data_IF_996821654886
#
_entry.id   IF_996821654886
#
_cell.length_a   1.000
_cell.length_b   1.000
_cell.length_c   1.000
_cell.angle_alpha   90.00
_cell.angle_beta   90.00
_cell.angle_gamma   90.00
#
_symmetry.space_group_name_H-M   'P 1'
#
loop_
_entity.id
_entity.type
_entity.pdbx_description
1 polymer ?
#
# COMPACT_ATOMS: atom_id res chain seq x y z
N UNK A 1 -6.83 -0.48 -5.75
CA UNK A 1 -7.24 -1.11 -4.42
C UNK A 1 -5.81 -1.52 -3.80
N UNK A 2 -6.10 -1.76 -2.52
CA UNK A 2 -5.08 -2.17 -1.42
C UNK A 2 -4.95 -1.85 -0.13
N UNK A 3 -3.90 -1.96 0.41
CA UNK A 3 -3.80 -1.50 2.07
C UNK A 3 -3.29 -0.17 2.14
N UNK A 4 -3.16 0.29 3.14
CA UNK A 4 -2.65 2.02 3.45
C UNK A 4 -2.12 1.55 4.82
N UNK A 5 -1.09 2.47 5.15
CA UNK A 5 -1.02 2.85 6.49
C UNK A 5 -0.79 4.92 6.50
N UNK A 6 -1.13 5.56 7.28
CA UNK A 6 -1.12 6.68 7.20
C UNK A 6 -0.87 7.27 8.79
N UNK A 7 -0.09 8.24 8.62
CA UNK A 7 0.44 9.24 10.01
C UNK A 7 -0.90 9.48 10.60
N UNK A 8 -1.94 10.36 9.94
CA UNK A 8 -3.06 10.59 10.22
C UNK A 8 -4.15 10.91 9.28
N UNK A 9 -5.51 11.60 9.95
CA UNK A 9 -6.40 11.22 8.79
C UNK A 9 -6.55 12.66 7.86
N UNK A 10 -5.81 13.52 8.58
CA UNK A 10 -5.44 14.74 6.98
C UNK A 10 -5.03 14.53 5.48
N UNK A 11 -5.99 14.84 5.32
CA UNK A 11 -5.41 14.97 3.21
C UNK A 11 -4.41 14.75 2.57
N UNK A 12 -3.22 15.26 3.57
CA UNK A 12 -1.82 15.66 3.42
C UNK A 12 -0.67 14.73 3.99
N UNK A 13 -1.61 13.36 4.80
CA UNK A 13 -0.81 13.27 6.15
C UNK A 13 0.14 11.94 5.08
N UNK A 14 1.33 12.06 5.87
CA UNK A 14 2.41 10.66 5.28
C UNK A 14 1.18 9.14 5.09
N UNK A 15 1.71 8.75 4.51
CA UNK A 15 1.65 7.27 4.00
C UNK A 15 1.85 6.58 2.75
N UNK A 16 2.06 4.96 3.25
CA UNK A 16 2.30 4.23 2.39
C UNK A 16 1.16 3.17 1.72
N UNK A 17 0.83 2.89 0.64
CA UNK A 17 -0.48 1.83 0.23
C UNK A 17 0.24 1.48 -0.66
N UNK A 18 0.28 0.11 -0.33
CA UNK A 18 0.28 -1.42 -1.50
C UNK A 18 -0.72 -1.59 -2.03
N UNK A 19 -0.94 -1.60 -3.58
CA UNK A 19 -1.79 -1.48 -4.35
C UNK A 19 -1.76 -2.77 -5.41
N UNK A 20 -3.24 -3.18 -5.42
CA UNK A 20 -3.80 -3.88 -6.96
C UNK A 20 -4.01 -3.50 -8.18
N UNK A 21 -3.45 -3.41 -9.03
CA UNK A 21 -4.39 -2.52 -10.45
C UNK A 21 -4.93 -3.73 -11.36
N UNK A 22 -5.55 -3.72 -12.09
CA UNK A 22 -5.74 -4.38 -13.34
C UNK A 22 -5.00 -4.20 -14.43
N UNK A 23 -4.42 -3.12 -14.40
CA UNK A 23 -3.65 -2.36 -15.68
C UNK A 23 -1.96 -2.42 -15.37
N UNK A 24 -1.63 -2.73 -14.06
CA UNK A 24 -0.58 -2.17 -14.14
C UNK A 24 0.20 -3.30 -12.53
N UNK A 25 -0.75 -3.93 -12.40
CA UNK A 25 -0.38 -5.20 -11.41
C UNK A 25 -0.26 -4.81 -9.64
N UNK A 26 0.14 -5.51 -9.01
CA UNK A 26 0.85 -4.90 -7.58
C UNK A 26 2.04 -3.99 -7.57
N UNK A 27 2.04 -3.13 -6.98
CA UNK A 27 3.06 -1.90 -6.75
C UNK A 27 2.90 -1.55 -5.65
N UNK A 28 3.50 -0.13 -5.22
CA UNK A 28 3.83 0.41 -4.07
C UNK A 28 3.54 2.06 -4.54
N UNK A 29 2.52 2.60 -3.53
CA UNK A 29 3.07 4.17 -3.47
C UNK A 29 3.33 4.75 -2.52
N UNK A 30 3.96 5.92 -2.18
CA UNK A 30 3.89 6.56 -0.81
C UNK A 30 3.96 7.92 -0.97
N UNK A 31 4.21 8.41 0.59
CA UNK A 31 4.54 9.99 0.53
C UNK A 31 5.08 9.92 2.13
N UNK A 32 6.40 10.27 1.99
CA UNK A 32 7.22 9.94 3.24
C UNK A 32 6.96 11.15 4.49
N UNK A 33 6.54 12.01 3.91
CA UNK A 33 6.40 13.18 4.94
C UNK A 33 4.67 14.25 5.07
N UNK A 34 4.43 14.60 5.86
CA UNK A 34 3.16 15.22 5.42
C UNK A 34 3.26 16.44 4.45
N UNK A 35 2.74 17.04 3.28
CA UNK A 35 2.47 17.55 2.22
C UNK A 35 3.34 17.21 1.01
N UNK A 36 3.87 16.33 1.29
CA UNK A 36 5.21 16.01 -0.06
C UNK A 36 4.59 15.40 -1.03
N UNK A 37 4.90 15.08 -2.38
CA UNK A 37 4.33 14.75 -3.61
C UNK A 37 4.04 13.17 -2.86
N UNK A 38 3.25 12.54 -3.64
CA UNK A 38 3.29 11.08 -3.93
C UNK A 38 4.01 10.60 -4.95
N UNK A 39 4.97 9.53 -4.71
CA UNK A 39 5.75 8.69 -5.76
C UNK A 39 5.42 7.22 -5.77
N UNK A 40 5.62 6.61 -6.90
CA UNK A 40 5.51 5.16 -7.23
C UNK A 40 6.47 4.44 -6.84
N UNK A 41 6.42 2.97 -6.28
CA UNK A 41 7.76 2.77 -6.13
C UNK A 41 7.26 0.85 -6.34
N UNK A 42 8.54 -0.18 -6.35
CA UNK A 42 8.78 -1.50 -7.08
C UNK A 42 8.26 -1.40 -8.29
N UNK A 43 8.41 -3.05 -8.53
CA UNK A 43 8.04 -3.26 -10.28
C UNK A 43 6.75 -3.25 -10.30
N UNK A 44 6.06 -3.55 -11.36
CA UNK A 44 4.42 -3.54 -11.78
C UNK A 44 4.50 -5.20 -12.29
N UNK A 45 3.90 -6.34 -11.50
CA UNK A 45 4.27 -7.22 -11.69
C UNK A 45 2.60 -7.81 -12.56
N UNK A 46 2.54 -6.92 -13.79
CA UNK A 46 1.53 -6.83 -15.08
C UNK A 46 0.42 -8.33 -15.55
N UNK A 47 1.99 -9.68 -15.29
CA UNK A 47 1.32 -10.89 -16.33
C UNK A 47 0.11 -11.45 -15.63
N UNK A 48 -1.27 -10.80 -16.49
CA UNK A 48 -2.19 -11.76 -16.10
C UNK A 48 -3.05 -11.51 -14.81
N UNK A 49 -2.71 -10.43 -14.46
CA UNK A 49 -3.20 -10.35 -12.90
C UNK A 49 -4.86 -10.86 -12.55
N UNK A 50 -5.28 -11.83 -11.85
CA UNK A 50 -6.27 -11.57 -11.86
C UNK A 50 -6.74 -11.53 -10.34
N UNK A 51 -5.52 -10.92 -9.43
CA UNK A 51 -5.76 -10.77 -8.28
C UNK A 51 -4.57 -11.16 -7.85
N UNK A 52 -4.54 -10.82 -6.24
CA UNK A 52 -3.52 -11.32 -5.06
C UNK A 52 -3.00 -10.66 -4.30
N UNK A 53 -2.62 -11.02 -2.98
CA UNK A 53 -2.26 -10.70 -1.66
C UNK A 53 -0.99 -9.60 -1.65
N UNK A 54 -1.57 -8.17 -0.95
CA UNK A 54 -0.33 -7.45 -0.88
C UNK A 54 -0.01 -7.45 0.99
N UNK A 55 0.82 -7.16 1.19
CA UNK A 55 1.38 -6.70 2.68
C UNK A 55 2.07 -5.21 2.71
N UNK A 56 1.27 -4.71 3.88
CA UNK A 56 2.60 -3.96 4.84
C UNK A 56 2.48 -4.41 6.15
N UNK A 57 4.44 -4.26 6.29
CA UNK A 57 4.86 -4.50 7.49
C UNK A 57 5.77 -3.42 8.32
N UNK A 58 5.50 -3.03 9.13
CA UNK A 58 6.22 -1.68 10.03
C UNK A 58 7.12 -2.56 10.65
N UNK A 59 8.37 -1.54 10.70
CA UNK A 59 9.39 -1.68 12.17
C UNK A 59 9.61 -0.37 12.49
N UNK A 60 9.29 0.35 13.68
CA UNK A 60 9.88 1.39 13.74
C UNK A 60 9.07 2.42 12.75
N UNK A 61 10.24 3.13 12.31
CA UNK A 61 9.66 4.03 11.08
C UNK A 61 10.10 3.44 9.52
N UNK A 62 10.17 2.56 9.68
CA UNK A 62 10.29 1.76 8.09
C UNK A 62 9.23 0.52 7.88
N UNK A 63 8.52 0.63 6.53
CA UNK A 63 7.55 0.48 6.05
C UNK A 63 8.10 -0.77 4.86
N UNK A 64 8.20 -1.74 5.32
CA UNK A 64 8.14 -3.11 3.87
C UNK A 64 6.94 -3.40 3.12
N UNK A 65 7.01 -3.43 1.94
CA UNK A 65 5.98 -3.93 0.96
C UNK A 65 6.10 -4.88 0.43
N UNK A 66 4.94 -6.06 0.51
CA UNK A 66 5.13 -7.13 -0.04
C UNK A 66 4.23 -7.45 -0.95
N UNK A 67 4.11 -9.04 -1.16
CA UNK A 67 2.78 -9.39 -2.33
C UNK A 67 3.12 -10.70 -2.13
N UNK A 68 2.18 -11.70 -2.27
CA UNK A 68 1.89 -12.85 -2.28
C UNK A 68 0.88 -13.09 -3.72
N UNK A 69 1.22 -14.73 -4.60
CA UNK A 69 0.48 -15.37 -5.19
C UNK A 69 -0.96 -16.24 -4.80
N UNK A 70 -0.37 -16.73 -3.53
CA UNK A 70 -0.99 -17.79 -2.57
C UNK A 70 -1.88 -17.37 -1.51
N UNK A 71 -1.08 -15.99 -0.40
CA UNK A 71 -2.01 -15.73 0.73
C UNK A 71 -1.36 -16.16 1.38
N UNK A 72 0.22 -16.84 1.52
CA UNK A 72 0.94 -17.62 2.55
C UNK A 72 2.01 -17.31 2.67
N UNK A 73 2.66 -17.51 1.74
CA UNK A 73 3.98 -16.83 1.12
C UNK A 73 4.21 -15.28 0.45
N UNK A 74 4.79 -14.25 1.25
CA UNK A 74 5.16 -12.99 1.15
C UNK A 74 6.14 -12.81 0.21
N UNK A 75 6.63 -12.11 -0.26
CA UNK A 75 7.52 -11.62 -1.09
C UNK A 75 8.23 -10.44 -1.07
N UNK A 76 8.95 -9.82 -0.41
CA UNK A 76 9.10 -8.22 -0.13
C UNK A 76 9.87 -7.60 -1.26
N UNK A 77 9.07 -6.67 -1.99
CA UNK A 77 9.30 -6.07 -3.03
C UNK A 77 9.84 -4.31 -3.24
N UNK A 78 9.31 -4.00 -2.31
CA UNK A 78 10.41 -1.93 -1.53
C UNK A 78 10.39 -2.17 -0.28
N UNK A 79 11.33 -1.68 0.29
CA UNK A 79 10.90 -1.16 1.73
C UNK A 79 11.67 0.92 1.67
N UNK A 80 10.83 1.42 2.87
CA UNK A 80 11.10 2.67 2.73
C UNK A 80 10.99 3.35 4.34
N UNK A 81 12.17 3.89 4.73
CA UNK A 81 11.95 4.39 5.99
C UNK A 81 11.35 5.93 6.01
N UNK A 82 10.33 6.41 6.79
CA UNK A 82 9.45 7.54 6.80
C UNK A 82 10.59 8.28 8.01
N UNK A 83 10.20 9.75 7.77
CA UNK A 83 11.26 10.66 8.76
C UNK A 83 10.32 10.95 9.99
N UNK A 84 8.99 10.83 10.00
CA UNK A 84 8.24 10.62 11.77
C UNK A 84 6.95 10.35 11.12
N UNK A 85 6.54 9.03 11.17
CA UNK A 85 5.75 8.08 11.83
C UNK A 85 5.60 8.35 12.87
N UNK A 86 4.41 8.90 13.61
CA UNK A 86 4.00 8.90 14.97
C UNK A 86 3.68 7.18 15.53
N UNK A 87 3.57 7.14 17.15
CA UNK A 87 3.27 5.61 17.20
C UNK A 87 1.70 5.30 17.03
N UNK A 88 1.05 6.10 16.72
CA UNK A 88 -0.46 5.82 16.39
C UNK A 88 -0.85 6.27 15.00
N UNK A 89 -0.68 4.99 14.16
CA UNK A 89 -0.90 4.85 12.54
C UNK A 89 -2.29 4.91 12.38
N UNK A 90 -3.08 4.65 11.20
CA UNK A 90 -4.40 4.51 10.25
C UNK A 90 -3.95 3.25 9.60
N UNK A 91 -4.38 2.11 9.89
CA UNK A 91 -4.34 1.52 8.78
C UNK A 91 -5.74 1.01 8.41
N UNK A 92 -5.96 0.67 6.86
CA UNK A 92 -7.00 0.16 6.61
C UNK A 92 -6.85 0.31 5.19
N UNK A 93 -8.46 -0.41 4.45
CA UNK A 93 -8.40 -0.60 2.82
C UNK A 93 -8.44 0.78 1.99
N UNK A 94 -7.76 0.63 1.00
CA UNK A 94 -7.79 2.05 0.32
C UNK A 94 -8.45 1.52 -0.85
N UNK A 95 -8.90 2.34 -2.04
CA UNK A 95 -9.26 2.26 -3.24
C UNK A 95 -8.92 3.59 -3.91
N UNK A 96 -8.20 3.72 -5.35
CA UNK A 96 -7.91 5.11 -5.93
C UNK A 96 -7.85 4.72 -7.40
N UNK A 97 -8.08 5.84 -7.98
CA UNK A 97 -8.11 5.57 -9.28
C UNK A 97 -7.09 6.72 -9.81
N UNK A 98 -6.50 6.72 -11.07
CA UNK A 98 -5.44 7.76 -12.06
C UNK A 98 -6.56 8.18 -12.31
N UNK A 99 -7.65 8.04 -12.87
CA UNK A 99 -8.79 8.41 -13.75
C UNK A 99 -9.50 9.81 -12.76
N UNK A 100 -9.59 11.06 -13.25
CA UNK A 100 -9.90 12.45 -12.67
C UNK A 100 -11.82 11.95 -12.58
N UNK A 101 -12.18 11.12 -13.95
CA UNK A 101 -13.48 11.31 -14.65
C UNK A 101 -13.71 9.39 -13.96
N UNK A 102 -13.45 8.85 -13.80
CA UNK A 102 -13.89 7.44 -13.17
C UNK A 102 -13.28 7.12 -12.38
N UNK A 103 -14.68 6.26 -11.60
CA UNK A 103 -14.27 5.66 -9.90
C UNK A 103 -13.49 4.50 -10.32
N UNK A 104 -12.71 3.47 -9.19
CA UNK A 104 -12.19 2.50 -9.08
C UNK A 104 -12.89 1.71 -8.57
N UNK A 105 -13.42 0.34 -8.39
CA UNK A 105 -14.01 -0.46 -7.75
C UNK A 105 -12.46 -1.64 -7.24
N UNK A 106 -12.45 -2.23 -5.78
CA UNK A 106 -11.80 -3.11 -5.10
C UNK A 106 -12.72 -3.58 -4.33
N UNK A 107 -12.68 -4.96 -4.69
CA UNK A 107 -12.91 -6.03 -3.58
C UNK A 107 -11.96 -6.79 -2.83
N UNK A 108 -11.97 -6.66 -1.51
CA UNK A 108 -11.03 -6.99 -0.30
C UNK A 108 -11.50 -8.17 0.09
N UNK A 109 -11.12 -9.11 0.91
CA UNK A 109 -10.76 -10.95 1.06
C UNK A 109 -9.64 -10.50 2.36
N UNK A 110 -10.09 -12.00 2.96
CA UNK A 110 -9.06 -12.20 4.19
C UNK A 110 -7.99 -11.16 4.39
N UNK A 111 -8.47 -9.76 5.13
CA UNK A 111 -8.18 -8.89 6.02
C UNK A 111 -7.39 -8.96 7.54
N UNK A 112 -6.16 -9.47 7.64
CA UNK A 112 -5.71 -9.61 8.59
C UNK A 112 -5.49 -8.21 9.17
N UNK A 113 -4.64 -7.82 10.55
CA UNK A 113 -4.23 -6.38 11.27
C UNK A 113 -3.65 -7.79 12.41
N UNK A 114 -2.63 -7.59 12.52
CA UNK A 114 -1.48 -8.60 13.27
C UNK A 114 -0.34 -7.67 14.00
N UNK A 115 -0.08 -7.85 15.40
CA UNK A 115 1.31 -7.33 15.59
C UNK A 115 2.09 -8.61 16.32
N UNK A 116 3.02 -9.18 15.70
CA UNK A 116 3.94 -9.33 16.41
C UNK A 116 3.96 -9.27 17.86
#
# INVERSE_FOLDING_TARGET
>A
AGIMIRSSLNADAANAYCMASLRSGIYGQKRLTNGAGTSNMGVRWNSGFSGGWVRLTRIGQQITYGRSDDGVFFNSFASETFSQLPDTVYVGMAVSTWQWNAGATGIFRNWELSTE
#
